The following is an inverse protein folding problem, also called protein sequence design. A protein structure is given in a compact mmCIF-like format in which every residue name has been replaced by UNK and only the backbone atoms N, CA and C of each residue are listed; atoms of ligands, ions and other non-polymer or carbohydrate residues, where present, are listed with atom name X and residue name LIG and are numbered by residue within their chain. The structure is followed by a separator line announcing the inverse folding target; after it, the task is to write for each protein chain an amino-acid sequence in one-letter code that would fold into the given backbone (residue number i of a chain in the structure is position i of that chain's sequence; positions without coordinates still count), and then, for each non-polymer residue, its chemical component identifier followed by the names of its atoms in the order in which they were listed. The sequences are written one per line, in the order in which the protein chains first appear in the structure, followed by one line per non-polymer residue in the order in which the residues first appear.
data_IF_592263925423
#
_entry.id   IF_592263925423
#
_cell.length_a   1.000
_cell.length_b   1.000
_cell.length_c   1.000
_cell.angle_alpha   90.00
_cell.angle_beta   90.00
_cell.angle_gamma   90.00
#
_symmetry.space_group_name_H-M   'P 1'
#
loop_
_entity.id
_entity.type
_entity.pdbx_description
1 polymer ?
#
# COMPACT_ATOMS: atom_id res chain seq x y z
N UNK A 1 -2.27 -4.18 -20.32
CA UNK A 1 -2.52 -5.16 -19.59
C UNK A 1 -2.53 -4.40 -17.97
N UNK A 2 -3.68 -5.51 -17.23
CA UNK A 2 -3.49 -4.91 -15.90
C UNK A 2 -2.68 -5.93 -15.20
N UNK A 3 -1.47 -5.15 -14.63
CA UNK A 3 -0.75 -6.25 -13.68
C UNK A 3 -0.81 -5.86 -11.93
N UNK A 4 -1.21 -7.33 -11.50
CA UNK A 4 -0.76 -7.09 -9.87
C UNK A 4 0.04 -6.89 -9.34
N UNK A 5 0.72 -6.02 -8.67
CA UNK A 5 2.01 -6.35 -8.02
C UNK A 5 1.70 -6.15 -6.11
N UNK A 6 2.30 -7.56 -5.96
CA UNK A 6 2.75 -7.85 -4.56
C UNK A 6 4.05 -7.36 -3.78
N UNK A 7 3.42 -6.17 -2.68
CA UNK A 7 4.95 -5.71 -2.18
C UNK A 7 5.19 -6.15 -0.82
N UNK A 8 6.15 -6.76 -0.52
CA UNK A 8 5.55 -7.30 1.34
C UNK A 8 6.62 -6.49 1.31
N UNK A 9 6.65 -6.48 3.11
CA UNK A 9 7.40 -5.56 4.29
C UNK A 9 8.98 -5.57 3.86
N UNK A 10 9.95 -6.87 3.56
CA UNK A 10 11.30 -6.87 3.31
C UNK A 10 11.62 -5.93 2.02
N UNK A 11 10.72 -5.74 1.25
CA UNK A 11 10.63 -4.15 0.27
C UNK A 11 11.05 -3.11 0.58
N UNK A 12 9.41 -2.88 1.43
CA UNK A 12 8.83 -1.79 1.66
C UNK A 12 9.71 -1.07 2.97
N UNK A 13 10.32 -1.80 3.60
CA UNK A 13 10.64 -1.75 4.72
C UNK A 13 11.97 -2.86 5.77
N UNK A 14 13.05 -2.75 5.09
CA UNK A 14 13.92 -3.80 5.47
C UNK A 14 14.98 -3.63 6.51
N UNK A 15 14.92 -2.57 6.96
CA UNK A 15 15.20 -2.65 8.34
C UNK A 15 14.58 -1.89 9.27
N UNK A 16 13.03 -2.08 9.28
CA UNK A 16 11.95 -1.23 9.83
C UNK A 16 11.62 0.09 9.75
N UNK A 17 12.27 0.63 8.61
CA UNK A 17 11.98 2.29 8.22
C UNK A 17 11.72 1.82 6.47
N UNK A 18 10.63 2.75 6.00
CA UNK A 18 10.57 2.72 4.38
C UNK A 18 11.80 2.99 3.22
N UNK A 19 11.90 2.14 2.70
CA UNK A 19 13.52 2.19 1.80
C UNK A 19 12.94 3.31 0.53
N UNK A 20 12.82 3.99 0.32
CA UNK A 20 12.22 5.23 -0.28
C UNK A 20 13.25 4.74 -1.57
N UNK A 21 14.23 4.73 -1.69
CA UNK A 21 15.20 4.48 -3.03
C UNK A 21 14.80 3.25 -3.94
N UNK A 22 14.65 2.43 -2.75
CA UNK A 22 14.16 0.61 -3.05
C UNK A 22 12.63 0.78 -3.79
N UNK A 23 11.88 1.53 -3.14
CA UNK A 23 10.30 1.83 -3.24
C UNK A 23 10.35 2.67 -4.83
N UNK A 24 11.30 3.25 -5.03
CA UNK A 24 11.81 4.28 -6.14
C UNK A 24 12.09 3.19 -7.12
N UNK A 25 13.28 2.42 -7.07
CA UNK A 25 13.49 1.84 -8.17
C UNK A 25 12.72 0.61 -8.95
N UNK A 26 11.23 -0.10 -8.11
CA UNK A 26 10.56 -0.54 -8.17
C UNK A 26 9.59 0.70 -9.01
N UNK A 27 8.83 1.14 -8.55
CA UNK A 27 8.21 2.21 -9.53
C UNK A 27 8.85 2.56 -10.75
N UNK A 28 10.03 2.69 -10.83
CA UNK A 28 10.28 3.34 -11.93
C UNK A 28 10.16 2.55 -13.40
N UNK A 29 9.97 1.33 -13.07
CA UNK A 29 10.04 -0.45 -14.17
C UNK A 29 8.44 -0.42 -14.81
N UNK A 30 8.06 0.48 -13.83
CA UNK A 30 6.55 1.42 -14.94
C UNK A 30 5.83 1.45 -15.24
N UNK A 31 5.50 0.87 -16.50
CA UNK A 31 4.97 1.30 -17.93
C UNK A 31 4.27 1.90 -17.65
N UNK A 32 3.59 2.83 -17.27
CA UNK A 32 2.55 3.79 -17.27
C UNK A 32 1.32 4.27 -18.29
N UNK A 33 1.89 4.14 -19.02
CA UNK A 33 1.68 4.45 -20.53
C UNK A 33 1.26 3.42 -21.33
N UNK A 34 0.90 1.53 -21.18
CA UNK A 34 0.83 0.77 -21.82
C UNK A 34 0.32 -0.28 -20.83
N UNK A 35 0.02 0.13 -19.19
CA UNK A 35 -0.12 -0.69 -18.40
C UNK A 35 -0.99 -0.32 -17.32
N UNK A 36 -2.23 -1.06 -16.64
CA UNK A 36 -2.80 -0.39 -14.88
C UNK A 36 -2.63 -1.29 -14.25
N UNK A 37 -1.88 -0.55 -12.72
CA UNK A 37 -1.08 -1.41 -12.08
C UNK A 37 -1.91 -1.37 -10.47
N UNK A 38 -1.79 -2.19 -9.95
CA UNK A 38 -2.54 -2.54 -8.82
C UNK A 38 -1.79 -2.86 -7.55
N UNK A 39 -1.54 -2.56 -7.07
CA UNK A 39 -0.60 -2.70 -5.92
C UNK A 39 -1.10 -2.86 -4.72
N UNK A 40 -0.55 -4.40 -4.49
CA UNK A 40 -0.67 -5.28 -2.67
C UNK A 40 0.58 -5.04 -1.86
N UNK A 41 0.23 -3.72 -1.20
CA UNK A 41 1.29 -3.18 -0.51
C UNK A 41 0.84 -4.00 0.94
N UNK A 42 2.46 -4.15 1.78
CA UNK A 42 2.77 -4.68 2.94
C UNK A 42 3.22 -3.66 3.99
N UNK A 43 3.62 -3.67 4.85
CA UNK A 43 4.53 -2.75 5.51
C UNK A 43 3.85 -1.46 6.27
N UNK A 44 2.94 -1.17 6.57
CA UNK A 44 1.92 -0.36 7.58
C UNK A 44 2.58 -0.18 9.00
N UNK A 45 2.66 -1.52 9.37
CA UNK A 45 3.33 -1.36 11.16
C UNK A 45 4.26 -1.32 10.97
N UNK A 46 5.00 -1.83 10.62
CA UNK A 46 6.36 -1.09 10.21
C UNK A 46 7.35 0.26 10.42
N UNK A 47 6.54 0.35 9.02
CA UNK A 47 6.52 2.05 9.13
C UNK A 47 6.25 2.85 10.03
N UNK A 48 4.97 2.30 11.29
CA UNK A 48 4.62 3.23 12.18
C UNK A 48 5.07 2.63 13.45
N UNK A 49 5.85 1.88 13.44
CA UNK A 49 7.16 1.31 14.71
C UNK A 49 8.15 2.14 14.33
N UNK A 50 9.19 2.36 13.31
CA UNK A 50 9.79 3.15 13.01
C UNK A 50 9.51 4.83 12.97
N UNK A 51 8.30 5.02 12.95
CA UNK A 51 7.73 7.02 12.98
C UNK A 51 7.81 6.77 14.48
N UNK A 52 7.11 6.09 15.63
CA UNK A 52 7.36 5.84 16.78
C UNK A 52 8.01 5.58 17.69
N UNK A 53 9.46 5.28 16.75
CA UNK A 53 10.55 4.91 17.52
C UNK A 53 10.37 3.84 18.58
N UNK A 54 9.60 2.82 17.80
CA UNK A 54 9.56 1.29 18.79
C UNK A 54 10.38 0.64 18.27
N UNK A 55 11.09 -0.10 18.99
CA UNK A 55 12.95 -0.62 19.06
C UNK A 55 11.98 -2.12 18.59
N UNK A 56 10.90 -2.60 19.30
CA UNK A 56 10.53 -3.93 19.39
C UNK A 56 9.18 -3.86 18.71
N UNK A 57 9.12 -5.21 18.00
CA UNK A 57 7.33 -5.11 17.54
C UNK A 57 6.42 -5.82 18.61
N UNK A 58 5.25 -4.94 18.46
CA UNK A 58 4.29 -5.03 19.48
C UNK A 58 3.39 -6.36 19.55
N UNK A 59 3.74 -7.22 20.73
CA UNK A 59 3.21 -7.93 20.78
C UNK A 59 1.32 -8.06 20.76
N UNK A 60 1.30 -6.77 21.46
CA UNK A 60 -0.54 -6.47 21.56
C UNK A 60 -1.50 -5.59 20.66
N UNK A 61 -2.62 -6.41 20.07
CA UNK A 61 -2.98 -6.07 19.13
C UNK A 61 -3.53 -4.31 19.11
N UNK A 62 -3.87 -3.44 19.98
CA UNK A 62 -4.12 -2.29 20.22
C UNK A 62 -2.74 -1.58 19.54
N UNK A 63 -1.54 -2.07 19.91
CA UNK A 63 -0.21 -0.88 19.65
C UNK A 63 -0.18 -1.67 18.08
N UNK A 64 -0.02 -2.57 17.64
CA UNK A 64 -0.26 -3.34 16.71
C UNK A 64 -0.80 -2.11 15.21
N UNK A 65 -2.13 -2.42 15.43
CA UNK A 65 -2.94 -1.58 15.12
C UNK A 65 -2.62 0.23 15.11
N UNK A 66 -2.46 0.46 15.90
CA UNK A 66 -1.61 1.78 16.30
C UNK A 66 -0.35 2.53 15.43
N UNK A 67 0.15 1.37 15.52
CA UNK A 67 1.31 1.57 14.46
C UNK A 67 0.60 1.26 12.46
N UNK A 68 0.29 0.22 12.79
CA UNK A 68 -0.54 0.54 11.11
C UNK A 68 -1.19 1.49 10.73
N UNK A 69 -2.05 2.07 11.44
CA UNK A 69 -2.41 3.98 11.44
C UNK A 69 -1.67 4.57 11.14
N UNK A 70 -0.52 4.66 11.71
CA UNK A 70 0.74 5.73 11.24
C UNK A 70 0.96 5.52 10.20
N UNK A 71 1.52 4.23 10.21
CA UNK A 71 2.37 3.69 8.76
C UNK A 71 1.68 3.87 7.86
N UNK A 72 0.41 3.32 7.65
CA UNK A 72 -0.37 3.12 6.33
C UNK A 72 -0.55 4.86 5.85
N UNK A 73 -0.64 5.90 6.71
CA UNK A 73 0.00 7.27 6.29
C UNK A 73 0.91 8.03 5.99
N UNK A 74 2.10 7.13 6.59
CA UNK A 74 3.34 7.71 5.89
C UNK A 74 3.54 6.83 4.48
N UNK A 75 3.04 5.20 4.17
CA UNK A 75 3.35 4.77 3.07
C UNK A 75 2.81 5.43 1.89
N UNK A 76 0.89 5.63 2.33
CA UNK A 76 0.48 6.49 1.22
C UNK A 76 1.50 7.37 0.72
N UNK A 77 1.42 8.54 1.82
CA UNK A 77 2.20 9.95 1.22
C UNK A 77 3.41 8.75 0.69
N UNK A 78 4.45 8.01 0.66
CA UNK A 78 5.63 7.97 0.07
C UNK A 78 5.25 7.46 -1.42
N UNK A 79 3.79 6.23 -1.76
CA UNK A 79 3.85 6.16 -3.22
C UNK A 79 3.03 7.37 -3.55
N UNK A 80 2.27 8.25 -2.75
CA UNK A 80 2.08 9.59 -3.90
C UNK A 80 3.36 10.74 -4.27
N UNK A 81 4.17 10.53 -3.71
CA UNK A 81 5.29 11.12 -4.17
C UNK A 81 6.42 10.79 -5.05
N UNK A 82 6.11 9.43 -5.03
CA UNK A 82 6.36 8.54 -6.12
C UNK A 82 5.87 8.41 -7.15
N UNK A 83 4.83 8.80 -7.21
CA UNK A 83 4.38 9.01 -8.54
C UNK A 83 3.53 10.53 -9.07
N UNK A 84 3.89 11.05 -8.18
CA UNK A 84 3.88 12.41 -8.38
C UNK A 84 4.13 12.60 -10.19
N UNK A 85 3.38 13.75 -10.27
CA UNK A 85 3.67 14.60 -11.82
C UNK A 85 3.04 12.87 -12.85
N UNK A 86 3.17 11.94 -12.41
CA UNK A 86 2.70 10.25 -13.56
C UNK A 86 1.72 9.66 -13.31
N UNK A 87 1.21 9.56 -12.42
CA UNK A 87 -0.56 9.14 -12.37
C UNK A 87 -0.99 9.39 -10.45
N UNK A 88 -2.05 9.29 -10.53
CA UNK A 88 -2.93 9.45 -9.64
C UNK A 88 -2.98 8.52 -8.83
N UNK A 89 -2.41 8.26 -7.13
CA UNK A 89 -2.10 7.02 -6.28
C UNK A 89 -3.90 6.86 -5.71
N UNK A 90 -4.36 5.70 -5.47
CA UNK A 90 -5.79 5.86 -4.67
C UNK A 90 -5.33 4.77 -3.81
N UNK A 91 -6.16 4.91 -2.59
CA UNK A 91 -5.89 3.57 -1.97
C UNK A 91 -7.34 2.92 -1.37
N UNK A 92 -7.61 1.29 -1.74
CA UNK A 92 -8.48 0.84 -1.31
C UNK A 92 -8.55 0.01 0.32
N UNK A 93 -8.89 -0.04 1.26
CA UNK A 93 -8.71 -0.89 2.08
C UNK A 93 -9.69 -1.97 2.27
N UNK A 94 -9.06 -3.19 2.29
CA UNK A 94 -10.18 -4.25 2.14
C UNK A 94 -9.91 -5.46 3.63
N UNK A 95 -11.19 -5.66 3.77
CA UNK A 95 -11.37 -7.13 4.64
C UNK A 95 -11.77 -8.23 3.73
N UNK A 96 -11.70 -9.45 5.02
CA UNK A 96 -12.35 -10.81 4.42
C UNK A 96 -13.69 -10.65 4.08
N UNK A 97 -14.27 -9.75 4.61
CA UNK A 97 -16.19 -9.59 4.07
C UNK A 97 -16.63 -9.03 2.50
N UNK A 98 -15.39 -8.31 1.90
CA UNK A 98 -15.21 -7.79 0.80
C UNK A 98 -15.53 -8.50 -0.45
N UNK A 99 -15.05 -9.90 0.10
CA UNK A 99 -14.57 -10.92 -0.92
C UNK A 99 -15.49 -12.27 -0.75
N UNK A 100 -16.32 -12.57 0.75
CA UNK A 100 -17.49 -13.35 0.90
C UNK A 100 -18.27 -12.86 0.83
N UNK A 101 -18.96 -11.45 0.96
CA UNK A 101 -20.31 -11.17 0.56
C UNK A 101 -20.23 -10.67 -0.87
N UNK A 102 -21.22 -10.92 -1.85
CA UNK A 102 -21.46 -10.84 -2.92
C UNK A 102 -21.84 -8.88 -3.41
N UNK A 103 -22.14 -8.72 -2.41
CA UNK A 103 -22.92 -7.22 -2.69
C UNK A 103 -21.16 -6.23 -2.66
N UNK A 104 -20.57 -6.55 -1.50
CA UNK A 104 -19.40 -5.90 -1.32
C UNK A 104 -18.33 -6.09 -2.06
N UNK A 105 -18.66 -7.40 -2.81
CA UNK A 105 -17.76 -7.75 -4.10
C UNK A 105 -17.99 -7.19 -4.91
N UNK A 106 -18.81 -6.61 -5.40
CA UNK A 106 -19.74 -6.47 -6.56
C UNK A 106 -19.43 -4.23 -6.66
N UNK A 107 -19.19 -4.04 -5.22
CA UNK A 107 -19.08 -2.88 -4.99
C UNK A 107 -17.71 -2.23 -5.51
N UNK A 108 -16.96 -2.86 -4.26
CA UNK A 108 -15.15 -3.08 -4.96
C UNK A 108 -14.63 -3.47 -6.21
N UNK A 109 -15.60 -4.35 -7.01
CA UNK A 109 -14.98 -4.35 -8.38
C UNK A 109 -15.51 -2.79 -9.44
N UNK A 110 -16.81 -2.22 -8.70
CA UNK A 110 -16.90 -1.52 -9.72
C UNK A 110 -16.22 -0.29 -9.23
N UNK A 111 -15.79 -0.02 -7.99
CA UNK A 111 -14.92 0.77 -7.45
C UNK A 111 -13.31 1.03 -8.19
N UNK A 112 -13.14 -0.04 -8.11
CA UNK A 112 -11.66 -0.86 -9.00
C UNK A 112 -12.00 -0.04 -10.58
N UNK A 113 -12.99 -0.61 -11.15
CA UNK A 113 -12.92 -0.25 -12.55
C UNK A 113 -13.02 1.01 -12.57
N UNK A 114 -13.69 2.05 -11.86
CA UNK A 114 -13.64 3.05 -11.72
C UNK A 114 -12.18 3.96 -11.85
N UNK A 115 -11.88 3.52 -10.96
CA UNK A 115 -10.19 4.05 -10.13
C UNK A 115 -9.18 3.38 -11.58
N UNK A 116 -9.85 2.72 -12.20
CA UNK A 116 -8.88 2.59 -13.29
C UNK A 116 -8.77 3.56 -15.02
N UNK A 117 -10.13 4.31 -14.65
CA UNK A 117 -10.09 4.62 -16.25
C UNK A 117 -10.10 6.55 -15.64
N UNK A 118 -9.60 6.44 -14.64
CA UNK A 118 -9.01 7.79 -14.57
C UNK A 118 -7.70 7.94 -14.65
#
# INVERSE_FOLDING_TARGET
MRIVIKVGTSVIAPKGRIDTNQLRNLVDQFDLSRHEYLIVSSGAIASGMSRLSLAERPTGVPLMQACAAVGQSLLMHTYEQLFFGKKVVAQLLLSNDDFTSTVRYTNLQNALHELLKL
#
